data_IF_674042891614
#
_entry.id   IF_674042891614
#
_cell.length_a   1.000
_cell.length_b   1.000
_cell.length_c   1.000
_cell.angle_alpha   90.00
_cell.angle_beta   90.00
_cell.angle_gamma   90.00
#
_symmetry.space_group_name_H-M   'P 1'
#
loop_
_entity.id
_entity.type
_entity.pdbx_description
1 polymer ?
#
# COMPACT_ATOMS: atom_id res chain seq x y z
N UNK A 1 -19.73 26.22 -9.50
CA UNK A 1 -18.38 27.27 -8.32
C UNK A 1 -17.06 26.89 -8.95
N UNK A 2 -16.47 27.81 -9.67
CA UNK A 2 -15.21 27.77 -10.04
C UNK A 2 -14.51 27.59 -9.31
N UNK A 3 -13.43 26.70 -8.95
CA UNK A 3 -11.97 26.51 -8.40
C UNK A 3 -12.45 25.42 -6.98
N UNK A 4 -13.71 24.48 -6.78
CA UNK A 4 -13.15 24.04 -5.83
C UNK A 4 -13.77 22.56 -6.01
N UNK A 5 -12.92 21.90 -5.05
CA UNK A 5 -13.06 20.72 -5.72
C UNK A 5 -14.61 19.76 -5.07
N UNK A 6 -14.90 19.02 -5.87
CA UNK A 6 -16.32 18.55 -4.44
C UNK A 6 -16.35 17.89 -4.27
N UNK A 7 -17.21 18.01 -2.56
CA UNK A 7 -17.19 17.02 -1.36
C UNK A 7 -17.53 15.70 -1.64
N UNK A 8 -18.39 15.40 -2.80
CA UNK A 8 -19.00 14.10 -2.86
C UNK A 8 -19.43 13.68 -3.76
N UNK A 9 -18.04 12.17 -4.09
CA UNK A 9 -18.43 11.75 -5.39
C UNK A 9 -19.71 11.07 -5.47
N UNK A 10 -20.69 10.11 -6.71
CA UNK A 10 -21.76 9.48 -7.05
C UNK A 10 -21.33 8.27 -7.43
N UNK A 11 -20.63 8.45 -8.44
CA UNK A 11 -20.29 7.50 -9.26
C UNK A 11 -18.67 7.69 -10.11
N UNK A 12 -18.70 6.68 -10.75
CA UNK A 12 -17.00 7.01 -11.87
C UNK A 12 -17.11 6.08 -12.70
N UNK A 13 -16.94 6.59 -14.12
CA UNK A 13 -16.91 5.75 -15.22
C UNK A 13 -15.67 6.01 -16.15
N UNK A 14 -14.61 4.93 -16.84
CA UNK A 14 -13.40 5.11 -16.75
C UNK A 14 -12.89 6.44 -16.38
N UNK A 15 -12.25 7.57 -17.49
CA UNK A 15 -11.06 8.34 -16.49
C UNK A 15 -12.01 9.45 -15.67
N UNK A 16 -13.39 9.60 -15.68
CA UNK A 16 -14.76 10.61 -15.27
C UNK A 16 -15.00 10.62 -13.60
N UNK A 17 -15.57 11.26 -12.97
CA UNK A 17 -16.51 11.44 -11.77
C UNK A 17 -17.17 11.84 -11.97
N UNK A 18 -18.59 11.37 -10.82
CA UNK A 18 -19.29 12.58 -11.28
C UNK A 18 -19.84 12.99 -10.21
N UNK A 19 -20.16 14.19 -9.48
CA UNK A 19 -20.37 14.42 -8.04
C UNK A 19 -22.34 14.15 -7.63
N UNK A 20 -22.85 14.56 -6.57
CA UNK A 20 -23.51 14.72 -6.06
C UNK A 20 -24.80 15.13 -6.63
N UNK A 21 -24.31 16.46 -7.07
CA UNK A 21 -24.77 17.78 -8.13
C UNK A 21 -25.07 17.08 -9.17
N UNK A 22 -24.43 15.95 -10.03
CA UNK A 22 -24.57 15.79 -11.12
C UNK A 22 -23.12 16.56 -11.92
N UNK A 23 -22.53 17.07 -11.74
CA UNK A 23 -21.47 17.33 -12.51
C UNK A 23 -20.30 16.77 -12.74
N UNK A 24 -19.72 16.44 -13.78
CA UNK A 24 -18.61 15.78 -14.60
C UNK A 24 -17.40 16.51 -13.72
N UNK A 25 -16.35 15.51 -13.67
CA UNK A 25 -14.87 15.79 -13.93
C UNK A 25 -14.10 14.84 -14.17
N UNK A 26 -12.88 15.70 -14.61
CA UNK A 26 -11.96 14.02 -15.05
C UNK A 26 -11.30 13.96 -13.77
N UNK A 27 -10.90 12.65 -13.25
CA UNK A 27 -9.94 12.12 -12.09
C UNK A 27 -8.86 12.01 -12.65
N UNK A 28 -7.97 13.06 -12.06
CA UNK A 28 -6.64 13.04 -12.34
C UNK A 28 -5.64 12.31 -10.88
N UNK A 29 -6.50 11.68 -9.59
CA UNK A 29 -6.19 11.25 -8.51
C UNK A 29 -6.69 9.50 -8.59
N UNK A 30 -6.95 9.29 -10.11
CA UNK A 30 -6.87 8.18 -9.69
C UNK A 30 -7.46 7.05 -8.73
N UNK A 31 -8.20 7.71 -8.17
CA UNK A 31 -8.92 6.43 -6.64
C UNK A 31 -7.47 6.33 -5.72
N UNK A 32 -6.30 7.25 -6.10
CA UNK A 32 -4.92 6.78 -5.11
C UNK A 32 -4.34 6.30 -5.71
N UNK A 33 -4.03 5.91 -7.44
CA UNK A 33 -3.20 4.89 -8.25
C UNK A 33 -3.55 3.94 -8.21
N UNK A 34 -4.56 3.27 -7.72
CA UNK A 34 -5.09 1.40 -7.86
C UNK A 34 -5.91 1.44 -9.19
N UNK A 35 -6.93 2.59 -9.76
CA UNK A 35 -7.66 2.47 -11.14
C UNK A 35 -6.90 2.93 -12.31
N UNK A 36 -5.92 2.16 -12.70
CA UNK A 36 -4.87 2.49 -13.87
C UNK A 36 -5.89 1.61 -15.28
N UNK A 37 -7.08 0.90 -15.09
CA UNK A 37 -7.74 1.09 -16.27
C UNK A 37 -9.14 1.82 -16.00
N UNK A 38 -9.62 2.64 -15.26
CA UNK A 38 -10.39 3.13 -15.03
C UNK A 38 -11.88 2.54 -14.13
N UNK A 39 -12.47 3.56 -13.93
CA UNK A 39 -13.59 3.39 -13.02
C UNK A 39 -14.33 2.31 -14.16
N UNK A 40 -14.93 1.25 -13.43
CA UNK A 40 -16.60 0.56 -13.86
C UNK A 40 -15.71 -0.25 -15.20
N UNK A 41 -14.70 -0.80 -15.17
CA UNK A 41 -13.96 -1.33 -16.36
C UNK A 41 -14.67 -2.42 -16.55
N UNK A 42 -15.41 -3.09 -17.59
CA UNK A 42 -16.23 -4.06 -17.96
C UNK A 42 -16.06 -5.55 -17.91
N UNK A 43 -14.22 -5.89 -18.07
CA UNK A 43 -13.99 -7.34 -17.50
C UNK A 43 -13.53 -7.48 -16.32
N UNK A 44 -13.11 -6.21 -15.68
CA UNK A 44 -13.42 -6.62 -14.25
C UNK A 44 -14.49 -7.08 -13.61
N UNK A 45 -15.33 -5.83 -13.91
CA UNK A 45 -16.50 -5.55 -13.51
C UNK A 45 -17.66 -7.61 -13.86
N UNK A 46 -17.32 -7.96 -14.42
CA UNK A 46 -18.27 -9.44 -14.84
C UNK A 46 -17.38 -10.50 -14.17
N UNK A 47 -15.69 -10.19 -14.04
CA UNK A 47 -15.32 -11.29 -13.21
C UNK A 47 -15.49 -11.13 -11.85
N UNK A 48 -15.69 -9.87 -11.18
CA UNK A 48 -15.64 -9.79 -9.86
C UNK A 48 -17.40 -10.11 -9.60
N UNK A 49 -18.28 -9.65 -10.37
CA UNK A 49 -19.73 -10.21 -10.19
C UNK A 49 -20.17 -11.57 -10.69
N UNK A 50 -19.46 -12.38 -11.30
CA UNK A 50 -19.23 -13.80 -11.51
C UNK A 50 -18.42 -14.27 -9.94
N UNK A 51 -17.74 -14.04 -9.57
CA UNK A 51 -16.88 -15.02 -8.21
C UNK A 51 -17.85 -14.67 -7.12
N UNK A 52 -18.74 -13.28 -6.93
CA UNK A 52 -19.81 -13.40 -5.69
C UNK A 52 -20.74 -14.19 -5.96
N UNK A 53 -20.77 -14.62 -6.76
CA UNK A 53 -22.17 -16.24 -7.08
C UNK A 53 -21.05 -17.00 -6.19
N UNK A 54 -20.34 -17.12 -6.59
CA UNK A 54 -19.36 -18.83 -5.95
C UNK A 54 -18.72 -17.99 -4.55
N UNK A 55 -19.26 -16.81 -3.96
CA UNK A 55 -18.79 -16.72 -2.84
C UNK A 55 -17.21 -16.09 -2.92
N UNK A 56 -17.36 -15.37 -1.68
CA UNK A 56 -16.02 -14.47 -0.98
C UNK A 56 -15.77 -14.72 0.08
N UNK A 57 -14.58 -14.32 0.95
CA UNK A 57 -14.25 -14.40 1.67
C UNK A 57 -14.31 -15.98 2.58
N UNK A 58 -14.03 -17.08 1.66
CA UNK A 58 -14.19 -18.98 1.75
C UNK A 58 -12.67 -18.89 3.34
N UNK A 59 -13.45 -19.81 4.05
CA UNK A 59 -12.71 -20.28 5.05
C UNK A 59 -11.20 -21.28 4.66
N UNK A 60 -10.83 -21.38 3.43
CA UNK A 60 -9.61 -21.91 2.76
C UNK A 60 -9.19 -21.39 1.55
N UNK A 61 -8.18 -21.52 1.48
CA UNK A 61 -7.71 -20.86 0.18
C UNK A 61 -8.27 -21.27 -1.04
N UNK A 62 -8.61 -20.45 -2.10
CA UNK A 62 -9.60 -20.49 -3.43
C UNK A 62 -8.26 -20.78 -4.32
N UNK A 63 -8.85 -21.63 -5.55
CA UNK A 63 -7.98 -21.39 -6.81
C UNK A 63 -7.49 -20.02 -7.33
N UNK A 64 -8.37 -18.97 -7.35
CA UNK A 64 -8.23 -17.56 -8.05
C UNK A 64 -7.27 -17.39 -6.99
N UNK A 65 -6.97 -17.61 -6.12
CA UNK A 65 -5.77 -17.28 -5.15
C UNK A 65 -4.27 -17.71 -5.95
N UNK A 66 -4.67 -19.07 -5.82
CA UNK A 66 -3.40 -20.11 -6.52
C UNK A 66 -2.98 -19.30 -7.58
N UNK A 67 -4.24 -19.33 -8.91
CA UNK A 67 -3.50 -18.58 -10.08
C UNK A 67 -2.96 -17.44 -10.14
N UNK A 68 -3.72 -16.57 -9.30
CA UNK A 68 -3.09 -15.21 -9.43
C UNK A 68 -1.49 -15.37 -8.57
N UNK A 69 -0.91 -16.04 -7.67
CA UNK A 69 0.27 -16.50 -7.18
C UNK A 69 1.30 -16.93 -7.92
N UNK A 70 0.64 -17.93 -8.41
CA UNK A 70 1.95 -18.39 -9.93
C UNK A 70 2.13 -17.34 -11.06
N UNK A 71 0.79 -16.42 -11.41
CA UNK A 71 0.95 -14.95 -11.96
C UNK A 71 1.75 -14.21 -11.81
N UNK A 72 1.85 -14.08 -10.46
CA UNK A 72 2.66 -13.06 -9.69
C UNK A 72 4.32 -13.47 -9.57
N UNK A 73 4.51 -14.69 -9.86
CA UNK A 73 5.57 -15.00 -9.50
C UNK A 73 6.31 -15.12 -10.77
N UNK A 74 5.81 -15.63 -11.87
CA UNK A 74 5.74 -15.38 -13.42
C UNK A 74 6.39 -13.98 -13.96
N UNK A 75 5.39 -12.97 -13.45
CA UNK A 75 5.50 -11.77 -13.64
C UNK A 75 6.61 -10.67 -13.14
N UNK A 76 7.00 -11.26 -11.71
CA UNK A 76 7.93 -10.37 -11.17
C UNK A 76 9.20 -11.37 -10.58
N UNK A 77 10.37 -10.68 -11.46
CA UNK A 77 11.56 -11.51 -11.49
C UNK A 77 11.92 -12.02 -9.96
N UNK A 78 12.25 -11.46 -9.06
CA UNK A 78 12.18 -11.84 -7.86
C UNK A 78 11.08 -12.17 -7.05
N UNK A 79 9.88 -12.67 -7.10
CA UNK A 79 9.23 -13.17 -6.59
C UNK A 79 8.93 -14.61 -6.61
N UNK A 80 9.59 -15.25 -5.40
CA UNK A 80 9.29 -17.10 -5.41
C UNK A 80 8.35 -17.45 -4.91
N UNK A 81 7.49 -16.68 -3.80
CA UNK A 81 6.07 -16.85 -3.04
C UNK A 81 5.67 -15.80 -3.09
N UNK A 82 4.51 -15.70 -2.94
CA UNK A 82 3.19 -14.41 -2.59
C UNK A 82 2.54 -14.92 -1.27
N UNK A 83 2.43 -13.52 -0.73
CA UNK A 83 1.51 -13.81 0.76
C UNK A 83 0.02 -12.84 0.32
N UNK A 84 -0.68 -12.58 0.43
CA UNK A 84 -2.08 -11.70 -0.08
C UNK A 84 -1.87 -10.76 1.44
N UNK A 85 -2.74 -9.79 1.51
CA UNK A 85 -3.13 -8.71 2.35
C UNK A 85 -4.19 -8.12 2.15
N UNK A 86 -5.28 -7.88 2.73
CA UNK A 86 -6.36 -6.91 2.50
C UNK A 86 -6.14 -5.52 2.22
N UNK A 87 -4.88 -5.02 2.44
CA UNK A 87 -4.46 -3.51 1.74
C UNK A 87 -3.00 -3.47 1.63
N UNK A 88 -2.31 -1.93 1.39
CA UNK A 88 -0.85 -1.84 1.23
C UNK A 88 -0.68 -1.86 3.45
N UNK A 89 -1.40 -1.07 3.81
CA UNK A 89 -0.83 -0.99 5.37
C UNK A 89 -0.73 -2.54 5.60
N UNK A 90 -1.62 -3.73 5.20
CA UNK A 90 -1.53 -4.44 6.27
C UNK A 90 -0.14 -5.47 5.54
N UNK A 91 -0.22 -5.70 3.82
CA UNK A 91 1.00 -5.82 3.29
C UNK A 91 2.48 -5.46 3.88
N UNK A 92 2.65 -3.96 3.73
CA UNK A 92 3.56 -3.42 4.50
C UNK A 92 3.88 -4.24 5.89
N UNK A 93 2.87 -3.75 6.62
CA UNK A 93 3.35 -4.36 8.07
C UNK A 93 4.21 -5.90 8.37
N UNK A 94 3.22 -6.78 7.45
CA UNK A 94 3.69 -7.99 7.02
C UNK A 94 5.33 -8.19 6.27
N UNK A 95 5.68 -7.35 5.75
CA UNK A 95 6.84 -7.11 5.18
C UNK A 95 7.96 -7.18 6.10
N UNK A 96 7.45 -5.86 6.95
CA UNK A 96 8.33 -5.40 8.24
C UNK A 96 8.54 -6.67 9.16
N UNK A 97 7.56 -6.95 9.75
CA UNK A 97 7.41 -7.82 10.65
C UNK A 97 8.24 -9.11 9.85
N UNK A 98 8.30 -9.51 8.64
CA UNK A 98 9.19 -10.74 7.83
C UNK A 98 10.81 -10.22 7.80
N UNK A 99 10.62 -8.89 8.07
CA UNK A 99 12.31 -8.75 7.41
C UNK A 99 13.01 -8.82 9.40
N UNK A 100 12.33 -8.18 10.21
CA UNK A 100 12.60 -8.02 11.60
C UNK A 100 12.94 -10.12 12.01
N UNK A 101 11.60 -10.61 11.83
CA UNK A 101 12.04 -12.02 11.58
C UNK A 101 13.42 -12.52 11.21
N UNK A 102 13.58 -12.48 9.72
CA UNK A 102 14.30 -12.77 8.87
C UNK A 102 16.06 -12.82 9.73
N UNK A 103 16.41 -11.56 10.04
CA UNK A 103 17.36 -10.25 10.12
C UNK A 103 17.46 -10.54 11.94
N UNK A 104 16.67 -10.58 12.41
CA UNK A 104 16.92 -10.67 14.23
C UNK A 104 16.86 -9.15 14.17
N UNK A 105 16.70 -8.46 13.64
CA UNK A 105 16.85 -6.68 13.68
C UNK A 105 15.85 -5.93 13.79
N UNK A 106 15.54 -4.68 14.17
CA UNK A 106 14.24 -3.89 14.92
C UNK A 106 14.26 -2.92 14.25
N UNK A 107 14.97 -1.89 13.76
CA UNK A 107 15.31 -0.62 13.08
C UNK A 107 14.71 -0.74 11.60
N UNK A 108 14.23 0.18 11.24
CA UNK A 108 13.32 0.47 9.96
C UNK A 108 14.49 1.96 9.21
N UNK A 109 14.60 1.86 8.17
CA UNK A 109 14.94 3.34 7.27
C UNK A 109 13.38 3.01 6.29
N UNK A 110 13.01 4.44 6.36
CA UNK A 110 11.64 4.81 5.69
C UNK A 110 11.90 5.96 4.87
N UNK A 111 11.60 6.22 3.49
CA UNK A 111 11.04 7.35 2.92
C UNK A 111 9.90 7.31 1.94
N UNK A 112 9.17 7.92 2.06
CA UNK A 112 7.72 7.94 1.72
C UNK A 112 6.23 7.64 2.20
N UNK A 113 5.57 7.39 1.86
CA UNK A 113 4.57 6.90 2.75
C UNK A 113 4.34 5.31 2.51
N UNK A 114 3.66 5.19 3.72
CA UNK A 114 3.90 3.36 3.98
C UNK A 114 2.26 3.04 4.58
N UNK A 115 1.73 3.50 4.27
CA UNK A 115 0.55 3.24 5.35
C UNK A 115 -0.08 4.07 6.54
N UNK A 116 -1.12 3.64 7.66
CA UNK A 116 -1.73 4.43 8.92
C UNK A 116 -1.12 3.45 9.90
N UNK A 117 -0.41 2.12 10.02
CA UNK A 117 0.04 1.49 11.10
C UNK A 117 1.34 1.91 11.75
N UNK A 118 1.02 1.54 12.72
CA UNK A 118 1.89 2.29 13.97
C UNK A 118 3.46 2.35 13.65
N UNK A 119 4.26 1.04 13.02
CA UNK A 119 5.30 1.32 12.57
C UNK A 119 5.93 2.55 12.16
N UNK A 120 5.05 3.01 10.92
CA UNK A 120 5.32 3.71 10.51
C UNK A 120 4.73 4.90 10.44
N UNK A 121 3.34 5.11 11.11
CA UNK A 121 2.64 6.71 11.36
C UNK A 121 3.60 7.09 12.52
N UNK A 122 3.54 6.45 13.16
CA UNK A 122 4.85 6.61 14.52
C UNK A 122 5.81 7.85 14.30
N UNK A 123 6.30 7.79 13.16
CA UNK A 123 7.57 8.48 12.57
C UNK A 123 6.95 9.61 11.88
N UNK A 124 5.72 10.32 11.84
CA UNK A 124 5.24 11.24 11.30
C UNK A 124 4.66 12.39 12.68
N UNK A 125 4.57 13.14 11.72
CA UNK A 125 3.37 14.22 12.74
C UNK A 125 2.00 13.61 13.17
N UNK A 126 1.68 12.65 12.24
CA UNK A 126 0.25 12.05 12.57
C UNK A 126 0.23 10.85 13.99
N UNK A 127 1.64 10.92 15.27
CA UNK A 127 1.92 9.66 15.55
C UNK A 127 1.33 10.13 17.13
N UNK A 128 0.06 10.67 17.58
CA UNK A 128 -0.38 10.36 18.44
C UNK A 128 -0.56 9.13 18.80
N UNK A 129 -1.17 8.45 20.08
CA UNK A 129 -1.48 7.63 20.28
C UNK A 129 -0.43 5.91 20.05
N UNK A 130 0.99 6.40 19.20
CA UNK A 130 1.77 5.03 18.93
C UNK A 130 2.58 5.81 20.13
N UNK A 131 2.85 4.22 20.89
CA UNK A 131 3.79 4.58 21.87
C UNK A 131 5.22 4.84 21.27
N UNK A 132 6.00 5.85 22.27
CA UNK A 132 7.48 5.65 21.94
C UNK A 132 8.56 4.51 21.51
N UNK A 133 8.55 3.87 22.37
CA UNK A 133 9.17 2.90 22.03
C UNK A 133 9.12 2.39 20.68
N UNK A 134 7.49 2.11 19.82
CA UNK A 134 7.62 1.97 18.74
C UNK A 134 8.27 2.95 17.92
N UNK A 135 7.65 4.49 17.80
CA UNK A 135 8.33 5.21 17.53
C UNK A 135 9.69 5.15 16.93
N UNK A 136 10.20 4.53 17.95
CA UNK A 136 12.03 5.21 17.85
C UNK A 136 12.59 3.94 17.15
N UNK A 137 11.68 2.89 16.30
CA UNK A 137 12.05 1.89 15.61
C UNK A 137 12.02 2.11 14.33
N UNK A 138 11.70 3.45 13.77
CA UNK A 138 11.47 3.55 12.04
C UNK A 138 11.94 5.20 12.36
N UNK A 139 12.81 5.18 10.93
CA UNK A 139 13.98 6.60 10.93
C UNK A 139 13.31 6.98 9.46
N UNK A 140 13.73 8.44 9.47
CA UNK A 140 12.94 8.74 8.26
C UNK A 140 14.11 9.10 7.66
N UNK A 141 14.73 8.74 6.47
CA UNK A 141 15.77 9.38 5.25
C UNK A 141 15.23 10.46 4.16
N UNK A 142 16.28 11.22 3.76
CA UNK A 142 15.54 12.06 2.80
C UNK A 142 15.32 11.94 1.11
N UNK A 143 14.40 12.04 0.58
CA UNK A 143 14.26 11.27 -0.50
C UNK A 143 15.05 11.82 -1.85
N UNK A 144 15.67 11.16 -2.49
CA UNK A 144 16.63 11.09 -3.44
C UNK A 144 18.30 12.04 -3.06
N UNK A 145 18.55 11.64 -1.51
CA UNK A 145 19.71 12.08 -1.00
C UNK A 145 20.08 10.47 -0.24
N UNK A 146 21.22 9.94 -1.51
CA UNK A 146 21.49 8.93 -0.73
C UNK A 146 22.68 9.05 0.95
N UNK A 147 23.49 10.43 0.70
CA UNK A 147 23.68 10.58 2.26
C UNK A 147 23.63 10.50 3.13
N UNK A 148 21.79 10.34 3.50
CA UNK A 148 21.15 10.76 4.34
C UNK A 148 20.63 9.36 4.77
N UNK A 149 20.72 8.54 3.78
CA UNK A 149 20.53 7.04 4.46
C UNK A 149 21.86 6.70 4.89
N UNK A 150 23.19 6.87 4.02
CA UNK A 150 24.41 6.55 4.61
C UNK A 150 24.70 6.81 5.95
N UNK A 151 23.96 8.08 6.20
CA UNK A 151 24.07 8.77 7.51
C UNK A 151 23.73 7.60 8.70
N UNK A 152 22.42 7.83 8.42
CA UNK A 152 21.42 7.48 9.19
C UNK A 152 21.86 5.76 9.52
N UNK A 153 22.77 4.80 8.51
CA UNK A 153 22.57 3.52 8.55
C UNK A 153 23.68 3.06 9.29
N UNK A 154 25.08 4.14 8.79
CA UNK A 154 26.34 4.61 9.70
C UNK A 154 26.22 4.87 11.15
N UNK A 155 25.28 5.56 11.75
CA UNK A 155 24.35 5.66 13.18
C UNK A 155 23.99 4.84 14.08
N UNK A 156 23.78 3.28 13.35
CA UNK A 156 23.44 2.11 13.99
C UNK A 156 23.49 1.10 13.09
N UNK A 157 25.07 0.88 13.38
CA UNK A 157 25.75 -0.29 12.64
C UNK A 157 25.02 -1.69 12.96
N UNK A 158 24.68 -2.34 11.74
CA UNK A 158 23.57 -3.69 11.61
C UNK A 158 22.46 -3.84 12.71
N UNK A 159 21.90 -2.96 13.27
CA UNK A 159 20.38 -2.90 13.80
C UNK A 159 19.59 -2.69 12.58
N UNK A 160 19.42 -2.11 11.49
CA UNK A 160 18.34 -1.74 10.41
C UNK A 160 18.08 -3.54 9.69
N UNK A 161 16.55 -3.83 10.05
CA UNK A 161 15.86 -5.06 9.21
C UNK A 161 15.92 -4.40 7.99
N UNK A 162 15.77 -3.23 7.50
CA UNK A 162 15.15 -3.12 6.10
C UNK A 162 14.82 -1.55 5.69
N UNK A 163 15.43 -1.48 4.56
CA UNK A 163 14.77 0.31 3.42
C UNK A 163 13.68 0.04 3.27
N UNK A 164 12.55 0.57 3.52
CA UNK A 164 11.62 0.88 2.89
C UNK A 164 11.48 2.23 2.09
N UNK A 165 11.02 2.41 0.72
CA UNK A 165 10.81 3.48 -0.53
C UNK A 165 10.15 3.67 -1.02
N UNK A 166 9.18 4.82 -1.43
CA UNK A 166 7.91 5.44 -2.79
C UNK A 166 8.67 6.35 -3.37
#
# INVERSE_FOLDING_TARGET
RQGQSPLFLSHGKGAHVWDVDGNEYVDLVNGLLPNVLGYDDPDVLQAVVAQLGDGVTLSLPTEIEIRLAEELVKLIPCAEMVRFGKNGSDVTAGAIRLARAFTGRDHIAVCGYHGWQDWYIGSTSLNKGVPELVRNLTHVFTYNDIRSLEKLLESRPSQFCAVIME
#
